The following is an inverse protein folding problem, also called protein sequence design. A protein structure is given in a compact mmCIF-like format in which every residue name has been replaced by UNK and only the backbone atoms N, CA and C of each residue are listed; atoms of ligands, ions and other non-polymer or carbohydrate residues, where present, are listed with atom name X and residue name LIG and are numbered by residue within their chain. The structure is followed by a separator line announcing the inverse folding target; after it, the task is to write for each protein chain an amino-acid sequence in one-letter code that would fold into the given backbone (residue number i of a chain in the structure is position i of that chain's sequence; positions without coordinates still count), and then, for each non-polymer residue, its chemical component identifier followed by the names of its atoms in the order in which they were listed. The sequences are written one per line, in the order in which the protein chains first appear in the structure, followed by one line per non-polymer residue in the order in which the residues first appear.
data_IF_460842224793
#
_entry.id   IF_460842224793
#
_cell.length_a   1.000
_cell.length_b   1.000
_cell.length_c   1.000
_cell.angle_alpha   90.00
_cell.angle_beta   90.00
_cell.angle_gamma   90.00
#
_symmetry.space_group_name_H-M   'P 1'
#
loop_
_entity.id
_entity.type
_entity.pdbx_description
1 polymer ?
#
# COMPACT_ATOMS: atom_id res chain seq x y z
N UNK A 1 33.40 -2.30 10.43
CA UNK A 1 32.11 -3.17 9.77
C UNK A 1 30.95 -1.84 9.87
N UNK A 2 30.00 -1.68 8.98
CA UNK A 2 28.81 -0.55 9.00
C UNK A 2 28.03 -1.64 9.87
N UNK A 3 27.34 -1.02 10.98
CA UNK A 3 25.91 -1.78 11.63
C UNK A 3 24.96 -2.38 10.91
N UNK A 4 25.01 -3.72 11.20
CA UNK A 4 23.71 -4.34 10.66
C UNK A 4 22.50 -3.37 10.96
N UNK A 5 21.89 -2.96 9.83
CA UNK A 5 20.91 -1.94 9.80
C UNK A 5 19.35 -2.83 10.61
N UNK A 6 19.25 -3.41 11.55
CA UNK A 6 18.02 -3.98 11.81
C UNK A 6 18.33 -4.14 13.65
N UNK A 7 17.11 -3.87 14.57
CA UNK A 7 15.86 -3.50 13.86
C UNK A 7 15.46 -2.09 14.34
N UNK A 8 15.03 -1.34 13.11
CA UNK A 8 14.04 -0.02 13.27
C UNK A 8 13.16 -0.64 14.24
N UNK A 9 12.97 0.57 15.48
CA UNK A 9 11.59 -0.20 16.08
C UNK A 9 10.62 -0.12 15.38
N UNK A 10 10.02 -1.53 15.85
CA UNK A 10 8.75 -1.68 14.94
C UNK A 10 7.94 -0.26 15.05
N UNK A 11 7.36 0.22 14.52
CA UNK A 11 6.65 1.45 14.68
C UNK A 11 7.36 2.39 13.89
N UNK A 12 8.30 2.78 13.38
CA UNK A 12 9.08 3.90 13.25
C UNK A 12 9.06 4.94 12.15
N UNK A 13 7.85 4.29 11.08
CA UNK A 13 7.75 5.33 10.06
C UNK A 13 6.33 4.62 9.76
N UNK A 14 5.05 5.14 10.24
CA UNK A 14 3.52 4.97 9.88
C UNK A 14 2.73 5.67 8.63
N UNK A 15 2.29 4.84 7.76
CA UNK A 15 1.13 5.62 7.10
C UNK A 15 1.12 6.99 7.43
N UNK A 16 0.50 7.42 8.31
CA UNK A 16 0.30 9.07 8.97
C UNK A 16 1.49 9.96 8.98
N UNK A 17 2.85 9.29 9.30
CA UNK A 17 4.02 9.73 9.24
C UNK A 17 4.92 10.24 7.72
N UNK A 18 4.34 9.02 6.89
CA UNK A 18 4.68 9.14 5.04
C UNK A 18 3.66 9.95 4.56
N UNK A 19 2.31 10.28 4.81
CA UNK A 19 1.41 11.46 4.38
C UNK A 19 1.56 12.77 4.78
N UNK A 20 2.71 12.90 5.60
CA UNK A 20 3.26 14.19 5.96
C UNK A 20 4.30 14.64 5.34
N UNK A 21 4.98 14.02 4.76
CA UNK A 21 6.53 13.89 3.92
C UNK A 21 6.43 13.68 2.15
N UNK A 22 5.31 12.65 1.84
CA UNK A 22 4.63 12.35 0.60
C UNK A 22 3.47 12.23 0.29
N UNK A 23 2.98 12.70 -0.93
CA UNK A 23 1.92 12.46 -1.08
C UNK A 23 1.20 11.13 -1.75
N UNK A 24 2.25 10.34 -2.19
CA UNK A 24 1.94 9.04 -2.75
C UNK A 24 2.67 7.71 -2.38
N UNK A 25 2.71 6.37 -2.63
CA UNK A 25 2.83 5.26 -1.97
C UNK A 25 2.99 4.71 -3.52
N UNK A 26 4.25 4.11 -4.07
CA UNK A 26 4.52 2.91 -5.29
C UNK A 26 4.69 1.89 -5.03
N UNK A 27 3.69 1.05 -5.55
CA UNK A 27 3.60 -0.21 -5.50
C UNK A 27 3.79 -0.47 -6.96
N UNK A 28 4.78 -1.45 -7.09
CA UNK A 28 5.49 -1.80 -7.69
C UNK A 28 5.44 -3.72 -7.50
N UNK A 29 4.83 -4.70 -8.77
CA UNK A 29 5.14 -6.24 -8.66
C UNK A 29 6.47 -6.48 -9.18
N UNK A 30 7.19 -7.30 -8.16
CA UNK A 30 8.42 -8.34 -8.53
C UNK A 30 8.46 -9.11 -9.42
N UNK A 31 7.22 -9.36 -10.62
CA UNK A 31 7.39 -10.06 -11.58
C UNK A 31 6.48 -9.53 -12.59
N UNK A 32 5.52 -8.48 -12.27
CA UNK A 32 4.60 -8.18 -13.72
C UNK A 32 5.45 -6.48 -14.16
N UNK A 33 6.62 -6.30 -12.97
CA UNK A 33 7.17 -4.87 -13.28
C UNK A 33 5.84 -3.92 -13.14
N UNK A 34 4.92 -3.67 -12.88
CA UNK A 34 3.80 -2.93 -13.51
C UNK A 34 4.16 -1.95 -11.93
N UNK A 35 4.29 -0.75 -12.14
CA UNK A 35 4.21 0.54 -11.41
C UNK A 35 2.66 1.36 -11.21
N UNK A 36 2.21 0.96 -10.12
CA UNK A 36 1.40 1.72 -9.57
C UNK A 36 1.16 3.13 -8.54
N UNK A 37 0.72 4.21 -8.84
CA UNK A 37 0.41 4.98 -7.61
C UNK A 37 -0.43 4.90 -6.87
N UNK A 38 -0.56 5.00 -5.77
CA UNK A 38 -1.72 5.54 -4.43
C UNK A 38 -1.45 6.63 -3.65
N UNK A 39 -2.59 7.50 -3.80
CA UNK A 39 -2.20 8.08 -2.59
C UNK A 39 -2.49 7.99 -1.21
N UNK A 40 -1.40 8.42 -0.28
CA UNK A 40 -1.07 7.80 1.27
C UNK A 40 -2.64 8.13 2.11
N UNK A 41 -3.76 9.09 1.69
CA UNK A 41 -4.37 9.08 2.40
C UNK A 41 -5.61 8.25 2.10
N UNK A 42 -5.87 7.69 1.07
CA UNK A 42 -6.89 6.02 0.66
C UNK A 42 -5.95 5.13 1.06
N UNK A 43 -4.98 5.38 1.02
CA UNK A 43 -4.22 3.95 2.10
C UNK A 43 -4.40 3.88 3.12
N UNK A 44 -4.73 4.64 4.08
CA UNK A 44 -5.05 5.14 5.64
C UNK A 44 -6.58 4.58 5.80
N UNK A 45 -7.05 5.28 4.70
CA UNK A 45 -8.37 4.62 4.67
C UNK A 45 -8.89 3.14 4.58
N UNK A 46 -8.58 2.03 3.94
CA UNK A 46 -8.13 0.98 3.64
C UNK A 46 -7.52 0.05 4.84
N UNK A 47 -6.38 0.46 5.21
CA UNK A 47 -5.44 -0.03 5.67
C UNK A 47 -5.33 -0.20 7.17
N UNK A 48 -5.59 1.69 7.70
CA UNK A 48 -5.62 2.10 8.87
C UNK A 48 -4.17 3.02 9.16
N UNK A 49 -3.36 3.19 10.16
CA UNK A 49 -2.28 4.09 10.59
C UNK A 49 -1.31 2.78 10.62
N UNK A 50 -0.84 1.62 9.66
CA UNK A 50 0.03 0.92 9.81
C UNK A 50 1.00 1.07 9.52
N UNK A 51 2.68 0.16 9.81
CA UNK A 51 3.98 0.46 9.26
C UNK A 51 3.87 -0.01 7.57
N UNK A 52 4.38 1.18 7.54
CA UNK A 52 4.90 1.23 5.80
C UNK A 52 5.23 -0.30 5.31
N UNK A 53 5.91 -1.00 5.90
CA UNK A 53 6.81 -2.07 5.39
C UNK A 53 5.74 -3.31 6.04
N UNK A 54 4.53 -3.36 6.43
CA UNK A 54 4.07 -4.22 7.51
C UNK A 54 2.45 -3.93 6.13
N UNK A 55 2.43 -2.77 5.47
CA UNK A 55 1.31 -2.82 4.95
C UNK A 55 0.83 -4.03 3.54
N UNK A 56 1.87 -4.11 2.71
CA UNK A 56 2.09 -5.37 1.97
C UNK A 56 1.83 -6.88 2.23
N UNK A 57 2.07 -7.24 3.45
CA UNK A 57 1.70 -8.30 3.85
C UNK A 57 0.36 -8.10 4.33
N UNK A 58 -0.42 -7.00 4.52
CA UNK A 58 -1.79 -7.19 5.37
C UNK A 58 -3.02 -7.05 4.27
N UNK A 59 -4.25 -7.79 4.17
CA UNK A 59 -5.47 -8.48 3.59
C UNK A 59 -5.15 -8.99 2.50
N UNK A 60 -4.55 -9.59 2.20
CA UNK A 60 -4.35 -10.28 1.63
C UNK A 60 -3.91 -9.53 -0.08
N UNK A 61 -2.72 -8.23 0.00
CA UNK A 61 -3.07 -7.70 -0.85
C UNK A 61 -2.42 -8.16 -2.67
N UNK A 62 -2.89 -7.88 -3.13
CA UNK A 62 -2.50 -8.74 -5.00
C UNK A 62 -1.93 -7.94 -5.92
N UNK A 63 -1.38 -8.09 -6.82
CA UNK A 63 -0.96 -7.46 -7.86
C UNK A 63 -2.16 -7.46 -8.61
N UNK A 64 -2.63 -6.35 -9.54
CA UNK A 64 -3.98 -6.43 -10.48
C UNK A 64 -3.52 -6.78 -11.46
N UNK A 65 -2.59 -7.38 -12.16
CA UNK A 65 -2.52 -7.67 -13.33
C UNK A 65 -2.20 -9.28 -12.95
N UNK A 66 -1.62 -10.01 -12.09
CA UNK A 66 -1.43 -11.53 -11.98
C UNK A 66 -2.34 -11.73 -10.69
N UNK A 67 -2.48 -11.32 -10.58
CA UNK A 67 -3.34 -11.57 -9.06
C UNK A 67 -2.50 -12.38 -7.95
N UNK A 68 -1.12 -12.30 -7.77
CA UNK A 68 -0.21 -12.84 -6.62
C UNK A 68 -0.40 -12.24 -5.46
N UNK A 69 -0.20 -12.66 -4.61
CA UNK A 69 0.32 -12.68 -3.24
C UNK A 69 2.08 -12.33 -2.52
N UNK A 70 1.52 -11.08 -1.87
CA UNK A 70 3.31 -11.45 -1.32
C UNK A 70 4.64 -11.14 -2.79
N UNK A 71 3.62 -10.47 -4.00
CA UNK A 71 4.78 -10.04 -5.28
C UNK A 71 4.98 -8.48 -5.30
N UNK A 72 4.33 -7.62 -4.03
CA UNK A 72 4.49 -6.27 -4.36
C UNK A 72 5.37 -5.74 -3.38
N UNK A 73 6.23 -4.75 -4.08
CA UNK A 73 7.24 -4.05 -3.21
C UNK A 73 6.59 -2.92 -2.99
N UNK A 74 6.37 -2.02 -1.94
CA UNK A 74 6.54 -0.54 -1.80
C UNK A 74 7.49 0.44 -1.70
N UNK A 75 7.30 1.85 -2.05
CA UNK A 75 8.35 2.69 -2.18
C UNK A 75 7.15 3.63 -1.36
N UNK A 76 7.74 4.64 -0.77
CA UNK A 76 7.06 6.19 -0.43
C UNK A 76 8.10 7.18 -1.29
N UNK A 77 7.22 7.88 -2.36
CA UNK A 77 7.71 9.16 -3.01
C UNK A 77 6.99 9.23 -3.91
N UNK A 78 6.85 10.98 -4.35
CA UNK A 78 6.11 11.29 -5.23
C UNK A 78 6.66 11.04 -6.37
N UNK A 79 5.93 10.76 -7.40
CA UNK A 79 6.27 10.64 -8.89
C UNK A 79 7.05 11.65 -9.48
N UNK A 80 8.15 11.21 -10.41
CA UNK A 80 9.25 11.99 -10.89
C UNK A 80 8.56 13.21 -12.18
N UNK A 81 8.59 14.55 -11.83
CA UNK A 81 7.99 15.51 -12.72
C UNK A 81 7.50 15.14 -14.41
N UNK A 82 8.68 14.34 -14.33
CA UNK A 82 8.87 13.80 -15.96
C UNK A 82 8.27 12.58 -16.20
N UNK A 83 7.37 11.73 -15.30
CA UNK A 83 6.89 10.33 -15.66
C UNK A 83 5.34 10.62 -15.32
N UNK A 84 5.21 12.09 -14.57
CA UNK A 84 3.70 12.26 -14.11
C UNK A 84 2.20 11.80 -15.05
N UNK A 85 2.70 12.50 -16.66
CA UNK A 85 1.78 12.46 -18.14
C UNK A 85 1.45 10.93 -17.96
N UNK A 86 2.61 9.88 -17.48
CA UNK A 86 2.61 8.23 -17.51
C UNK A 86 2.00 7.61 -16.65
N UNK A 87 1.70 7.69 -15.63
CA UNK A 87 1.74 7.33 -14.30
C UNK A 87 0.17 7.04 -13.74
N UNK A 88 -0.17 5.72 -13.84
CA UNK A 88 -1.38 5.35 -13.05
C UNK A 88 -1.65 5.66 -11.95
N UNK A 89 -2.20 5.84 -11.07
CA UNK A 89 -2.60 6.63 -10.34
C UNK A 89 -3.95 6.19 -9.61
N UNK A 90 -3.90 5.27 -8.44
CA UNK A 90 -5.49 4.53 -8.63
C UNK A 90 -5.71 4.87 -7.18
N UNK A 91 -6.93 5.66 -7.49
CA UNK A 91 -7.59 6.53 -5.93
C UNK A 91 -8.79 5.23 -5.91
N UNK A 92 -9.67 5.41 -4.48
CA UNK A 92 -10.61 5.11 -4.03
C UNK A 92 -12.09 5.57 -4.66
N UNK A 93 -12.72 4.99 -5.75
CA UNK A 93 -13.37 6.22 -6.10
C UNK A 93 -14.53 5.85 -5.25
N UNK A 94 -14.93 4.53 -4.20
CA UNK A 94 -16.02 4.30 -3.25
C UNK A 94 -15.67 3.04 -2.34
N UNK A 95 -16.26 3.17 -1.48
CA UNK A 95 -16.24 1.50 -0.45
C UNK A 95 -17.71 1.15 -0.27
N UNK A 96 -17.68 0.35 -0.80
CA UNK A 96 -19.44 -0.18 -0.69
C UNK A 96 -18.91 -1.19 0.93
N UNK A 97 -20.41 -1.12 1.60
CA UNK A 97 -20.44 -2.11 2.72
C UNK A 97 -21.06 -3.44 2.57
N UNK A 98 -21.23 -4.12 2.39
CA UNK A 98 -22.12 -5.64 2.51
C UNK A 98 -22.15 -6.00 3.82
N UNK A 99 -23.57 -6.12 3.96
CA UNK A 99 -24.39 -6.76 5.38
C UNK A 99 -24.70 -8.27 4.93
N UNK A 100 -24.21 -8.98 5.84
CA UNK A 100 -24.42 -10.45 5.64
C UNK A 100 -25.43 -10.91 6.96
N UNK A 101 -26.62 -11.55 6.39
CA UNK A 101 -27.32 -12.02 7.51
C UNK A 101 -26.89 -13.53 7.75
N UNK A 102 -26.60 -14.17 9.00
CA UNK A 102 -26.14 -15.59 9.11
C UNK A 102 -27.16 -16.07 9.77
N UNK A 103 -28.25 -17.07 9.43
CA UNK A 103 -29.42 -17.56 10.37
C UNK A 103 -28.28 -18.51 10.83
N UNK A 104 -28.96 -18.90 12.04
CA UNK A 104 -28.75 -20.12 13.31
C UNK A 104 -30.07 -21.15 13.20
N UNK A 105 -30.19 -22.37 12.39
CA UNK A 105 -30.99 -23.54 12.79
C UNK A 105 -30.78 -23.92 14.10
N UNK A 106 -31.99 -24.00 15.27
CA UNK A 106 -32.30 -25.48 16.47
C UNK A 106 -32.33 -26.29 16.03
#
# INVERSE_FOLDING_TARGET
MPEPYWPKRKGSYTLAEAAKNSQFARLRCRYCKIERYYPIADLIVVFGNVECDDMIYMRDWRCTKCGQRNTLDMDIGDPPAAKRQQIKIRKIDRIEYVRKIVWKDE
#
